data_IF_229206324293
#
_entry.id   IF_229206324293
#
_cell.length_a   1.000
_cell.length_b   1.000
_cell.length_c   1.000
_cell.angle_alpha   90.00
_cell.angle_beta   90.00
_cell.angle_gamma   90.00
#
_symmetry.space_group_name_H-M   'P 1'
#
loop_
_entity.id
_entity.type
_entity.pdbx_description
1 polymer ?
#
# COMPACT_ATOMS: atom_id res chain seq x y z
N UNK A 1 -7.04 10.37 18.64
CA UNK A 1 -5.80 10.75 18.34
C UNK A 1 -5.35 11.90 17.74
N UNK A 2 -4.31 12.56 18.52
CA UNK A 2 -3.91 13.88 18.24
C UNK A 2 -2.64 13.35 16.74
N UNK A 3 -2.69 14.10 15.48
CA UNK A 3 -1.99 13.80 14.61
C UNK A 3 -0.01 14.18 15.18
N UNK A 4 0.72 13.92 14.58
CA UNK A 4 2.09 13.87 15.07
C UNK A 4 2.59 15.17 14.72
N UNK A 5 3.10 15.98 15.66
CA UNK A 5 3.72 17.26 15.32
C UNK A 5 4.12 17.30 14.24
N UNK A 6 5.58 16.45 14.19
CA UNK A 6 6.40 16.42 12.99
C UNK A 6 5.38 16.11 11.33
N UNK A 7 4.57 15.34 11.47
CA UNK A 7 3.43 14.88 9.97
C UNK A 7 2.75 16.81 10.23
N UNK A 8 2.25 16.95 11.14
CA UNK A 8 1.47 18.59 10.84
C UNK A 8 2.81 19.81 10.29
N UNK A 9 3.52 20.11 10.72
CA UNK A 9 4.70 20.55 10.15
C UNK A 9 5.11 20.06 8.67
N UNK A 10 5.32 18.80 8.71
CA UNK A 10 5.45 18.62 6.90
C UNK A 10 4.02 18.95 6.21
N UNK A 11 2.88 18.94 6.57
CA UNK A 11 1.65 18.98 5.89
C UNK A 11 1.46 20.97 5.94
N UNK A 12 2.25 21.63 6.54
CA UNK A 12 1.77 22.91 6.38
C UNK A 12 2.95 23.66 5.36
N UNK A 13 3.91 22.79 4.55
CA UNK A 13 4.88 23.22 3.71
C UNK A 13 3.83 22.96 2.39
N UNK A 14 3.03 22.08 2.43
CA UNK A 14 2.24 21.59 0.69
C UNK A 14 1.07 21.78 0.89
N UNK A 15 1.17 22.41 -0.66
CA UNK A 15 -0.21 23.10 -0.85
C UNK A 15 -1.63 22.14 -0.82
N UNK A 16 -2.83 22.79 -0.56
CA UNK A 16 -3.50 22.28 -0.08
C UNK A 16 -4.06 21.32 1.41
N UNK A 17 -2.93 21.18 2.12
CA UNK A 17 -3.23 20.39 3.50
C UNK A 17 -2.92 21.28 4.86
N UNK A 18 -3.07 22.60 4.46
CA UNK A 18 -3.06 23.33 5.18
C UNK A 18 -4.14 23.05 6.58
N UNK A 19 -4.21 23.73 7.26
CA UNK A 19 -4.93 23.72 8.58
C UNK A 19 -6.51 24.32 8.08
N UNK A 20 -7.59 23.48 8.64
CA UNK A 20 -8.85 24.15 8.16
C UNK A 20 -9.38 23.32 7.50
N UNK A 21 -8.81 21.92 6.67
CA UNK A 21 -9.64 21.13 5.41
C UNK A 21 -9.54 19.73 6.21
N UNK A 22 -10.53 19.24 5.76
CA UNK A 22 -10.46 17.30 6.04
C UNK A 22 -9.27 16.66 5.09
N UNK A 23 -8.67 16.03 5.38
CA UNK A 23 -7.31 15.85 4.94
C UNK A 23 -7.13 13.74 5.21
N UNK A 24 -6.40 13.11 3.80
CA UNK A 24 -6.10 11.59 4.43
C UNK A 24 -5.27 11.95 3.87
N UNK A 25 -4.10 11.58 5.17
CA UNK A 25 -2.38 11.57 4.73
C UNK A 25 -1.91 10.13 5.06
N UNK A 26 -1.54 9.66 3.82
CA UNK A 26 -0.95 7.90 3.54
C UNK A 26 0.69 7.81 4.05
N UNK A 27 0.83 7.74 5.10
CA UNK A 27 2.40 7.50 4.69
C UNK A 27 2.37 5.31 4.07
N UNK A 28 3.21 5.82 3.20
CA UNK A 28 3.36 4.38 2.44
C UNK A 28 5.03 4.63 2.72
N UNK A 29 5.17 3.30 3.15
CA UNK A 29 6.44 2.84 3.24
C UNK A 29 7.49 2.56 1.81
N UNK A 30 8.46 1.89 1.19
CA UNK A 30 8.74 2.00 -0.09
C UNK A 30 8.17 1.99 -0.85
N UNK A 31 7.92 2.67 -2.20
CA UNK A 31 6.66 2.65 -3.41
C UNK A 31 7.29 0.92 -4.10
N UNK A 32 7.87 0.20 -3.96
CA UNK A 32 7.77 -1.50 -3.99
C UNK A 32 7.55 -2.77 -3.51
N UNK A 33 6.89 -1.69 -1.87
CA UNK A 33 6.43 -3.00 -0.95
C UNK A 33 4.86 -2.97 -1.67
N UNK A 34 4.65 -4.21 -1.05
CA UNK A 34 3.42 -4.81 -1.58
C UNK A 34 2.63 -4.10 -1.03
N UNK A 35 2.59 -4.08 0.40
CA UNK A 35 1.48 -2.89 1.29
C UNK A 35 1.21 -1.72 0.72
N UNK A 36 2.12 -1.16 0.39
CA UNK A 36 2.30 0.28 -0.46
C UNK A 36 1.55 0.28 -1.62
N UNK A 37 1.60 -0.77 -2.66
CA UNK A 37 0.84 -0.89 -3.72
C UNK A 37 -0.35 -1.51 -3.94
N UNK A 38 -0.27 -2.53 -3.14
CA UNK A 38 -2.34 -2.79 -2.66
C UNK A 38 -3.11 -2.04 -2.30
N UNK A 39 -2.43 -1.11 -1.14
CA UNK A 39 -3.04 -0.06 -0.57
C UNK A 39 -3.81 1.39 -1.00
N UNK A 40 -2.30 1.26 -2.15
CA UNK A 40 -2.76 2.16 -3.53
C UNK A 40 -4.08 1.71 -4.50
N UNK A 41 -3.77 0.24 -5.15
CA UNK A 41 -4.64 0.10 -5.92
C UNK A 41 -5.87 0.08 -5.29
N UNK A 42 -6.22 -0.48 -3.70
CA UNK A 42 -7.40 -0.24 -3.29
C UNK A 42 -8.33 0.88 -3.01
N UNK A 43 -7.20 2.07 -3.04
CA UNK A 43 -7.93 3.04 -2.78
C UNK A 43 -8.37 4.41 -3.96
N UNK A 44 -7.54 3.86 -4.57
CA UNK A 44 -7.90 4.11 -5.98
C UNK A 44 -8.92 4.94 -6.20
N UNK A 45 -10.20 3.23 -6.72
CA UNK A 45 -11.66 3.61 -7.11
C UNK A 45 -12.41 5.05 -6.12
N UNK A 46 -12.06 4.94 -4.84
CA UNK A 46 -12.60 5.40 -3.89
C UNK A 46 -11.85 7.50 -4.17
N UNK A 47 -10.98 7.35 -4.22
CA UNK A 47 -10.55 8.43 -4.46
C UNK A 47 -11.69 10.13 -4.81
N UNK A 48 -11.87 9.67 -5.87
CA UNK A 48 -12.86 10.81 -6.57
C UNK A 48 -14.11 10.94 -5.75
N UNK A 49 -14.56 10.14 -4.74
CA UNK A 49 -15.54 9.99 -4.19
C UNK A 49 -15.25 10.96 -2.60
N UNK A 50 -13.54 10.75 -2.14
CA UNK A 50 -12.89 11.30 -1.21
C UNK A 50 -13.28 13.01 -1.53
N UNK A 51 -12.66 13.31 -2.63
CA UNK A 51 -13.02 14.55 -3.27
C UNK A 51 -13.57 15.10 -3.62
N UNK A 52 -14.93 14.25 -3.65
CA UNK A 52 -16.59 15.16 -4.11
C UNK A 52 -17.12 15.84 -2.52
N UNK A 53 -16.51 14.59 -1.39
CA UNK A 53 -16.95 15.14 -0.13
C UNK A 53 -15.79 16.14 0.72
N UNK A 54 -15.12 16.57 0.04
CA UNK A 54 -13.93 17.60 -0.06
C UNK A 54 -12.94 17.49 1.30
N UNK A 55 -12.67 15.60 0.83
CA UNK A 55 -11.71 15.07 1.73
C UNK A 55 -10.23 15.08 0.44
N UNK A 56 -9.32 16.33 0.94
CA UNK A 56 -7.93 16.15 0.02
C UNK A 56 -6.98 14.94 0.92
N UNK A 57 -6.23 13.74 -0.59
CA UNK A 57 -6.19 13.02 -0.20
C UNK A 57 -4.17 13.51 -0.76
N UNK A 58 -3.50 12.79 0.54
CA UNK A 58 -1.77 12.97 0.40
C UNK A 58 -1.47 11.37 0.38
N UNK A 59 -0.65 10.73 -0.62
CA UNK A 59 0.56 9.74 -0.16
C UNK A 59 1.61 10.54 0.19
N UNK A 60 2.77 9.86 0.90
CA UNK A 60 3.86 10.44 1.24
C UNK A 60 4.50 9.02 1.19
N UNK A 61 5.61 8.57 0.55
CA UNK A 61 5.98 7.45 -0.11
C UNK A 61 7.84 7.32 0.08
N UNK A 62 8.05 6.45 0.17
CA UNK A 62 9.71 6.42 0.32
C UNK A 62 10.12 6.15 -0.76
N UNK A 63 11.15 6.72 -1.50
CA UNK A 63 11.58 6.34 -2.79
C UNK A 63 12.35 7.44 -3.95
N UNK A 64 12.20 7.60 -4.88
CA UNK A 64 13.08 8.52 -6.19
C UNK A 64 11.26 9.11 -6.61
N UNK A 65 11.98 9.77 -7.37
CA UNK A 65 11.51 10.71 -8.70
C UNK A 65 10.37 9.35 -9.59
N UNK A 66 11.08 8.63 -10.17
CA UNK A 66 11.28 7.75 -11.32
C UNK A 66 10.40 6.65 -10.98
N UNK A 67 10.62 6.20 -9.42
CA UNK A 67 9.89 4.84 -8.76
C UNK A 67 8.43 5.56 -8.28
N UNK A 68 8.31 6.73 -7.76
CA UNK A 68 6.94 7.43 -8.10
C UNK A 68 6.02 7.45 -9.25
N UNK A 69 6.66 8.13 -10.17
CA UNK A 69 6.53 7.47 -11.70
C UNK A 69 5.85 6.48 -11.94
N UNK A 70 6.18 5.42 -11.83
CA UNK A 70 6.24 3.39 -12.29
C UNK A 70 5.38 3.20 -11.24
N UNK A 71 5.13 3.78 -9.61
CA UNK A 71 4.30 3.81 -8.93
C UNK A 71 2.65 3.85 -9.66
N UNK A 72 2.48 5.42 -9.72
CA UNK A 72 1.33 5.60 -10.40
C UNK A 72 0.91 5.45 -11.50
N UNK A 73 1.46 5.29 -11.91
CA UNK A 73 1.18 4.28 -13.99
C UNK A 73 0.57 3.19 -13.26
N UNK A 74 1.59 1.98 -12.21
CA UNK A 74 0.80 0.75 -12.66
C UNK A 74 -0.27 0.94 -11.01
N UNK A 75 -0.47 1.72 -10.43
CA UNK A 75 -1.44 1.88 -9.34
C UNK A 75 -2.53 2.11 -9.36
N UNK A 76 -2.37 3.08 -10.39
CA UNK A 76 -3.51 4.38 -10.74
C UNK A 76 -3.43 5.42 -9.94
N UNK A 77 -2.58 5.42 -8.90
CA UNK A 77 -2.56 6.35 -8.07
C UNK A 77 -2.13 7.59 -8.29
N UNK A 78 -2.75 8.68 -8.03
CA UNK A 78 -2.55 10.30 -8.85
C UNK A 78 -1.13 11.13 -8.17
N UNK A 79 -0.46 11.11 -9.37
CA UNK A 79 0.80 11.37 -9.27
C UNK A 79 0.91 13.29 -8.75
N UNK A 80 0.13 13.90 -8.89
CA UNK A 80 -0.45 14.97 -7.93
C UNK A 80 -0.54 14.76 -6.87
N UNK A 81 -1.04 14.03 -6.23
CA UNK A 81 -1.38 13.53 -4.81
C UNK A 81 -0.25 12.52 -4.04
N UNK A 82 0.79 12.44 -5.05
CA UNK A 82 2.17 11.62 -4.27
C UNK A 82 3.20 12.73 -4.13
N UNK A 83 4.21 12.39 -3.13
CA UNK A 83 5.48 12.92 -2.76
C UNK A 83 6.19 11.80 -2.40
N UNK A 84 7.43 11.83 -2.56
CA UNK A 84 8.48 10.56 -2.35
C UNK A 84 9.41 11.93 -0.94
N UNK A 85 10.06 10.68 -0.53
CA UNK A 85 10.91 11.06 0.75
C UNK A 85 12.36 10.13 0.88
N UNK A 86 13.33 10.69 0.63
CA UNK A 86 14.05 9.52 -0.17
C UNK A 86 14.59 9.15 1.52
N UNK A 87 13.87 8.70 2.28
CA UNK A 87 14.54 7.99 3.63
C UNK A 87 12.85 7.86 4.74
N UNK A 88 13.16 7.09 5.78
CA UNK A 88 12.21 6.94 6.57
C UNK A 88 12.34 7.94 7.52
N UNK A 89 12.96 8.87 7.76
CA UNK A 89 13.21 10.07 8.69
C UNK A 89 11.62 10.29 9.27
N UNK A 90 10.71 11.01 8.44
CA UNK A 90 9.33 11.45 8.23
C UNK A 90 8.90 10.11 9.14
N UNK A 91 8.68 8.58 8.70
CA UNK A 91 8.20 7.99 9.41
C UNK A 91 8.70 7.42 10.52
N UNK A 92 9.72 7.54 10.83
CA UNK A 92 10.06 7.32 12.16
C UNK A 92 9.75 8.32 12.99
N UNK A 93 9.68 9.63 12.74
CA UNK A 93 9.20 10.59 13.22
C UNK A 93 7.91 10.66 14.17
N UNK A 94 6.86 9.83 13.15
CA UNK A 94 5.59 9.75 13.94
C UNK A 94 5.67 8.27 14.87
N UNK A 95 6.82 7.55 14.69
CA UNK A 95 6.55 6.35 15.24
C UNK A 95 6.18 4.87 14.61
N UNK A 96 5.92 5.12 12.96
CA UNK A 96 5.87 4.78 12.23
C UNK A 96 7.32 4.03 11.91
N UNK A 97 6.98 2.46 11.59
CA UNK A 97 7.89 1.62 10.75
C UNK A 97 9.18 1.51 11.41
N UNK A 98 9.38 0.57 12.41
CA UNK A 98 10.64 -0.29 12.71
C UNK A 98 10.59 -1.27 11.58
N UNK A 99 9.83 -1.77 11.64
CA UNK A 99 9.53 -3.52 10.97
C UNK A 99 10.23 -4.27 11.72
N UNK A 100 10.91 -5.36 11.44
CA UNK A 100 11.27 -6.59 12.19
C UNK A 100 12.99 -6.41 12.10
N UNK A 101 13.41 -6.36 13.25
CA UNK A 101 14.74 -5.90 13.62
C UNK A 101 15.74 -6.86 14.24
N UNK A 102 15.93 -7.70 13.59
CA UNK A 102 16.80 -8.65 13.60
C UNK A 102 18.46 -8.54 13.37
N UNK A 103 19.23 -9.11 14.49
CA UNK A 103 20.64 -9.44 14.29
C UNK A 103 20.97 -9.81 12.75
N UNK A 104 21.76 -9.13 12.05
CA UNK A 104 22.48 -9.47 10.28
C UNK A 104 21.48 -8.22 9.89
N UNK A 105 21.08 -7.41 10.26
CA UNK A 105 20.44 -6.32 8.78
C UNK A 105 19.21 -6.65 8.38
N UNK A 106 18.81 -6.00 7.05
CA UNK A 106 17.71 -5.93 6.45
C UNK A 106 16.81 -7.31 5.53
N UNK A 107 17.81 -7.73 5.41
CA UNK A 107 18.15 -9.14 4.72
C UNK A 107 17.33 -10.10 5.59
N UNK A 108 18.27 -10.50 6.59
CA UNK A 108 17.41 -11.50 7.76
C UNK A 108 16.13 -11.09 8.21
N UNK A 109 16.30 -9.78 8.34
CA UNK A 109 15.15 -9.27 9.10
C UNK A 109 13.36 -9.57 8.12
N UNK A 110 13.87 -9.10 6.74
CA UNK A 110 12.87 -9.51 5.73
C UNK A 110 12.86 -10.99 5.80
N UNK A 111 13.86 -12.06 5.71
CA UNK A 111 13.48 -13.74 5.57
C UNK A 111 12.47 -14.14 6.90
N UNK A 112 12.76 -13.27 7.81
CA UNK A 112 12.51 -13.68 8.94
C UNK A 112 10.89 -13.35 8.83
N UNK A 113 10.53 -11.75 8.57
CA UNK A 113 9.47 -11.88 8.57
C UNK A 113 8.14 -12.23 7.55
N UNK A 114 8.87 -12.73 5.95
CA UNK A 114 8.40 -13.74 5.54
C UNK A 114 7.90 -15.05 5.86
N UNK A 115 8.96 -15.87 6.56
CA UNK A 115 8.34 -16.71 7.38
C UNK A 115 7.22 -16.93 9.07
N UNK A 116 6.88 -15.27 8.58
CA UNK A 116 5.85 -14.83 9.58
C UNK A 116 6.12 -14.29 11.37
N UNK A 117 7.69 -14.78 10.91
CA UNK A 117 8.28 -13.95 12.70
C UNK A 117 8.29 -12.40 12.64
N UNK A 118 7.32 -11.70 13.49
CA UNK A 118 7.53 -10.32 13.86
C UNK A 118 6.52 -9.52 12.57
N UNK A 119 5.34 -10.58 12.11
CA UNK A 119 4.24 -10.23 11.60
C UNK A 119 3.19 -11.20 11.30
N UNK A 120 2.06 -10.96 12.71
CA UNK A 120 1.24 -11.56 12.99
C UNK A 120 0.39 -11.62 11.79
N UNK A 121 0.03 -12.81 11.29
CA UNK A 121 -1.27 -13.29 9.96
C UNK A 121 -0.81 -13.05 9.14
N UNK A 122 0.48 -12.65 8.54
CA UNK A 122 1.15 -13.13 7.31
C UNK A 122 1.34 -14.37 6.56
N UNK A 123 1.47 -15.33 7.24
CA UNK A 123 1.20 -16.51 6.68
C UNK A 123 -0.23 -17.15 6.16
N UNK A 124 -1.08 -16.84 7.42
CA UNK A 124 -3.18 -17.07 7.08
C UNK A 124 -3.04 -16.23 5.51
N UNK A 125 -2.61 -14.63 5.63
CA UNK A 125 -2.83 -13.99 4.38
C UNK A 125 -2.23 -14.30 3.32
N UNK A 126 -1.14 -15.12 3.74
CA UNK A 126 -0.48 -16.24 2.12
C UNK A 126 -1.70 -16.91 1.63
N UNK A 127 -1.60 -17.69 3.00
CA UNK A 127 -2.29 -19.46 2.39
C UNK A 127 -4.28 -18.32 2.37
N UNK A 128 -4.79 -17.49 2.64
CA UNK A 128 -5.93 -16.58 2.18
C UNK A 128 -6.20 -16.37 0.54
N UNK A 129 -4.64 -15.83 0.45
CA UNK A 129 -4.50 -15.77 -0.81
C UNK A 129 -4.68 -16.93 -1.91
N UNK A 130 -4.38 -18.55 -1.33
CA UNK A 130 -4.43 -19.15 -2.31
C UNK A 130 -5.91 -19.91 -2.42
N UNK A 131 -6.36 -20.29 -1.35
CA UNK A 131 -7.54 -20.67 -0.28
C UNK A 131 -8.92 -20.07 -1.35
N UNK A 132 -8.19 -18.82 -1.14
CA UNK A 132 -9.54 -17.74 -1.12
C UNK A 132 -10.54 -17.07 0.25
N UNK A 133 -11.34 -16.00 -0.41
CA UNK A 133 -12.24 -15.69 1.01
C UNK A 133 -13.40 -15.41 0.56
N UNK A 134 -14.53 -15.89 1.33
CA UNK A 134 -15.95 -15.57 0.53
C UNK A 134 -16.29 -14.12 1.46
N UNK A 135 -15.53 -14.04 2.50
CA UNK A 135 -15.65 -12.47 3.47
C UNK A 135 -15.52 -11.09 2.04
N UNK A 136 -14.42 -11.66 1.42
CA UNK A 136 -13.70 -10.25 1.00
C UNK A 136 -14.18 -9.97 -0.63
N UNK A 137 -14.57 -9.03 -1.26
CA UNK A 137 -14.48 -8.86 -3.04
C UNK A 137 -13.80 -9.67 -3.56
N UNK A 138 -14.21 -9.80 -4.81
CA UNK A 138 -13.52 -10.56 -5.92
C UNK A 138 -12.58 -9.51 -6.73
N UNK A 139 -11.77 -10.18 -6.96
CA UNK A 139 -10.13 -9.02 -7.18
C UNK A 139 -10.07 -8.92 -8.75
N UNK A 140 -10.41 -9.89 -9.46
CA UNK A 140 -11.03 -9.70 -11.05
C UNK A 140 -12.43 -9.53 -11.45
N UNK A 141 -12.66 -9.22 -12.57
CA UNK A 141 -13.93 -9.17 -13.36
C UNK A 141 -14.59 -10.63 -13.19
N UNK A 142 -15.69 -10.61 -13.18
CA UNK A 142 -16.75 -12.20 -13.31
C UNK A 142 -16.42 -12.49 -14.65
N UNK A 143 -15.76 -12.10 -15.66
CA UNK A 143 -15.35 -13.23 -16.80
C UNK A 143 -14.22 -14.24 -16.88
N UNK A 144 -13.48 -13.47 -15.61
CA UNK A 144 -12.32 -14.34 -15.76
C UNK A 144 -11.95 -15.84 -15.67
N UNK A 145 -10.89 -16.13 -15.93
CA UNK A 145 -10.45 -17.91 -15.03
C UNK A 145 -10.96 -18.54 -14.06
N UNK A 146 -10.47 -17.84 -12.97
CA UNK A 146 -11.00 -17.18 -11.82
C UNK A 146 -12.61 -18.11 -11.47
N UNK A 147 -13.55 -17.94 -12.06
CA UNK A 147 -14.28 -17.82 -12.00
C UNK A 147 -14.88 -20.24 -11.76
N UNK A 148 -14.01 -20.58 -12.79
CA UNK A 148 -13.58 -21.77 -12.79
C UNK A 148 -13.73 -22.46 -11.52
N UNK A 149 -12.77 -22.08 -11.15
CA UNK A 149 -12.48 -22.46 -9.93
C UNK A 149 -12.65 -22.26 -8.34
N UNK A 150 -14.02 -21.14 -8.25
CA UNK A 150 -14.75 -20.91 -7.61
C UNK A 150 -15.79 -20.09 -7.30
N UNK A 151 -16.85 -19.52 -8.31
CA UNK A 151 -17.54 -18.91 -8.44
C UNK A 151 -17.46 -17.76 -8.70
N UNK A 152 -18.67 -16.67 -7.74
CA UNK A 152 -18.68 -15.31 -8.49
C UNK A 152 -18.96 -14.87 -7.00
N UNK A 153 -18.79 -12.92 -6.46
CA UNK A 153 -18.84 -12.28 -5.99
C UNK A 153 -18.40 -12.10 -4.65
N UNK A 154 -17.03 -13.15 -4.57
CA UNK A 154 -16.12 -13.14 -3.80
C UNK A 154 -14.78 -13.61 -3.92
N UNK A 155 -13.56 -13.19 -3.34
CA UNK A 155 -12.58 -13.08 -3.56
C UNK A 155 -11.80 -14.92 -3.79
N UNK A 156 -11.72 -15.57 -5.24
CA UNK A 156 -11.30 -16.77 -5.74
C UNK A 156 -10.50 -17.46 -5.17
N UNK A 157 -10.02 -18.65 -5.14
CA UNK A 157 -8.64 -19.22 -4.81
C UNK A 157 -8.05 -18.71 -5.96
N UNK A 158 -6.25 -18.15 -5.48
CA UNK A 158 -5.52 -17.91 -6.52
C UNK A 158 -5.92 -16.45 -6.92
N UNK A 159 -6.65 -15.78 -6.57
CA UNK A 159 -6.80 -14.29 -7.15
C UNK A 159 -5.91 -13.34 -6.31
N UNK A 160 -6.07 -13.48 -4.90
CA UNK A 160 -5.22 -12.41 -4.34
C UNK A 160 -3.67 -13.20 -4.86
N UNK A 161 -3.42 -14.08 -4.88
CA UNK A 161 -1.98 -14.43 -5.18
C UNK A 161 -1.49 -14.00 -6.50
N UNK A 162 -2.47 -14.34 -7.33
CA UNK A 162 -2.04 -13.50 -9.24
C UNK A 162 -2.08 -12.05 -8.64
N UNK A 163 -2.63 -11.35 -7.81
CA UNK A 163 -2.70 -9.47 -7.92
C UNK A 163 -1.33 -9.45 -7.34
N UNK A 164 -0.62 -10.37 -6.36
CA UNK A 164 0.35 -10.03 -5.41
C UNK A 164 1.95 -10.81 -6.49
N UNK A 165 1.72 -11.50 -7.53
CA UNK A 165 2.59 -11.71 -8.72
C UNK A 165 2.36 -10.88 -9.55
N UNK A 166 1.23 -10.32 -9.52
CA UNK A 166 1.82 -9.17 -10.88
C UNK A 166 2.09 -8.34 -9.82
N UNK A 167 2.15 -7.52 -8.90
CA UNK A 167 2.89 -6.56 -8.32
C UNK A 167 4.49 -6.86 -8.20
N UNK A 168 4.52 -8.24 -7.53
CA UNK A 168 5.94 -8.35 -7.65
C UNK A 168 6.93 -8.94 -9.49
N UNK A 169 6.03 -9.15 -10.31
CA UNK A 169 6.58 -8.56 -11.31
C UNK A 169 6.64 -7.42 -11.95
N UNK A 170 6.21 -6.64 -11.51
CA UNK A 170 5.97 -4.91 -11.78
C UNK A 170 7.25 -4.19 -11.09
N UNK A 171 7.79 -4.88 -9.85
CA UNK A 171 8.86 -4.58 -8.96
C UNK A 171 10.33 -4.84 -9.35
N UNK A 172 10.05 -6.59 -10.02
CA UNK A 172 11.29 -7.23 -10.46
C UNK A 172 11.78 -7.14 -11.87
N UNK A 173 10.82 -6.77 -12.76
CA UNK A 173 11.31 -6.43 -14.54
C UNK A 173 11.66 -5.54 -15.05
N UNK A 174 12.56 -4.83 -13.69
CA UNK A 174 13.31 -3.57 -14.20
C UNK A 174 13.83 -3.15 -12.94
#
# INVERSE_FOLDING_TARGET
MKAPEALLAYLQQTPGMESGSKRLVLLFTQLGDFDSMEYAQALVPALSHLEQVGIQTLGIAIGDQAGADRFCVFTGFPRSQLRVVPDAELHRSVGLSPGLQAAGGPWPSLLLMCAGIGSPGTLAEVLRGYTGDRSAPGRFDESSLFRLAGGSGFQRPFELATVRLRNMNEVLSK
#
